data_IF_594057809396
#
_entry.id   IF_594057809396
#
_cell.length_a   1.000
_cell.length_b   1.000
_cell.length_c   1.000
_cell.angle_alpha   90.00
_cell.angle_beta   90.00
_cell.angle_gamma   90.00
#
_symmetry.space_group_name_H-M   'P 1'
#
loop_
_entity.id
_entity.type
_entity.pdbx_description
1 polymer ?
#
# COMPACT_ATOMS: atom_id res chain seq x y z
N UNK A 1 1.99 -17.28 0.72
CA UNK A 1 2.94 -16.56 -0.41
C UNK A 1 3.35 -18.05 -1.24
N UNK A 2 4.05 -18.57 -0.55
CA UNK A 2 4.63 -20.22 -1.65
C UNK A 2 3.65 -20.57 -2.50
N UNK A 3 2.24 -20.79 -1.76
CA UNK A 3 1.19 -21.13 -2.60
C UNK A 3 0.52 -20.11 -3.74
N UNK A 4 0.46 -19.01 -3.23
CA UNK A 4 0.19 -17.69 -4.46
C UNK A 4 0.89 -18.07 -5.39
N UNK A 5 2.07 -17.66 -5.37
CA UNK A 5 3.87 -18.15 -6.22
C UNK A 5 3.16 -19.33 -7.31
N UNK A 6 3.25 -20.02 -6.85
CA UNK A 6 3.21 -21.12 -7.45
C UNK A 6 1.96 -21.84 -7.96
N UNK A 7 1.18 -21.66 -7.14
CA UNK A 7 -0.26 -21.90 -8.04
C UNK A 7 -0.74 -21.15 -8.72
N UNK A 8 -0.92 -20.21 -7.69
CA UNK A 8 -1.57 -18.42 -8.08
C UNK A 8 -1.21 -17.86 -9.25
N UNK A 9 0.31 -18.10 -9.71
CA UNK A 9 1.24 -17.54 -10.87
C UNK A 9 0.65 -15.83 -10.85
N UNK A 10 0.82 -15.57 -9.23
CA UNK A 10 0.63 -14.38 -8.89
C UNK A 10 2.03 -13.48 -9.32
N UNK A 11 1.85 -12.32 -10.18
CA UNK A 11 3.27 -11.40 -10.49
C UNK A 11 3.83 -10.38 -9.27
N UNK A 12 2.86 -10.14 -7.92
CA UNK A 12 3.27 -9.53 -7.18
C UNK A 12 2.10 -10.20 -6.29
N UNK A 13 2.95 -9.96 -5.03
CA UNK A 13 2.73 -10.72 -3.86
C UNK A 13 2.10 -9.90 -2.89
N UNK A 14 0.64 -9.52 -1.95
CA UNK A 14 0.27 -8.00 -1.09
C UNK A 14 -0.06 -9.32 -0.04
N UNK A 15 0.79 -8.00 0.67
CA UNK A 15 1.27 -8.84 2.74
C UNK A 15 0.60 -8.28 3.21
N UNK A 16 -0.39 -8.27 3.70
CA UNK A 16 -1.86 -8.02 4.61
C UNK A 16 -1.16 -7.73 6.18
N UNK A 17 -1.07 -6.68 6.75
CA UNK A 17 -0.23 -6.44 7.60
C UNK A 17 -1.63 -6.68 9.16
N UNK A 18 -1.01 -7.17 10.17
CA UNK A 18 -2.07 -7.58 10.97
C UNK A 18 -2.91 -6.38 11.78
N UNK A 19 -4.09 -6.35 11.80
CA UNK A 19 -4.74 -4.91 12.47
C UNK A 19 -4.12 -4.21 14.15
N UNK A 20 -3.61 -5.07 14.62
CA UNK A 20 -2.77 -4.42 15.87
C UNK A 20 -1.79 -3.70 15.21
N UNK A 21 -0.64 -4.18 14.62
CA UNK A 21 0.51 -3.53 14.02
C UNK A 21 -0.06 -2.39 13.11
N UNK A 22 -1.11 -2.62 12.26
CA UNK A 22 -1.93 -1.29 11.38
C UNK A 22 -2.77 -0.28 12.59
N UNK A 23 -3.06 -0.29 14.17
CA UNK A 23 -2.79 0.53 15.05
C UNK A 23 -1.85 1.15 15.81
N UNK A 24 -0.16 0.70 15.61
CA UNK A 24 0.93 0.70 16.45
C UNK A 24 0.59 0.37 18.09
N UNK A 25 -0.63 -1.05 17.79
CA UNK A 25 -0.86 -1.75 19.41
C UNK A 25 0.15 -2.79 19.32
N UNK A 26 1.39 -3.02 19.39
CA UNK A 26 2.36 -3.85 19.47
C UNK A 26 2.19 -4.92 20.50
N UNK A 27 1.95 -4.39 21.90
CA UNK A 27 1.51 -5.02 22.97
C UNK A 27 0.47 -6.86 22.51
N UNK A 28 -0.29 -5.98 22.07
CA UNK A 28 -1.80 -7.02 21.76
C UNK A 28 -0.64 -7.69 20.40
N UNK A 29 -0.12 -7.18 19.69
CA UNK A 29 0.23 -7.90 18.35
C UNK A 29 1.00 -9.59 19.22
N UNK A 30 2.19 -9.14 20.03
CA UNK A 30 2.94 -9.65 20.58
C UNK A 30 1.74 -10.91 21.32
N UNK A 31 1.12 -10.48 21.82
CA UNK A 31 0.33 -11.11 22.71
C UNK A 31 -0.53 -12.47 21.29
N UNK A 32 -0.93 -11.67 20.61
CA UNK A 32 -1.32 -12.82 19.35
C UNK A 32 -1.10 -13.48 18.59
N UNK A 33 0.59 -12.98 18.47
CA UNK A 33 2.06 -13.83 18.25
C UNK A 33 1.93 -15.20 19.29
N UNK A 34 1.98 -14.60 20.85
CA UNK A 34 2.65 -16.13 21.67
C UNK A 34 1.06 -17.35 21.69
N UNK A 35 -0.22 -16.24 21.73
CA UNK A 35 -1.65 -17.41 21.73
C UNK A 35 -1.13 -17.86 20.36
N UNK A 36 -0.81 -17.82 18.94
CA UNK A 36 -0.78 -18.41 17.68
C UNK A 36 -0.22 -19.38 18.06
N UNK A 37 1.54 -19.73 18.70
CA UNK A 37 1.96 -20.38 19.18
C UNK A 37 1.48 -21.05 19.84
N UNK A 38 0.98 -20.54 20.79
CA UNK A 38 0.12 -21.67 22.39
C UNK A 38 -1.35 -22.91 21.66
N UNK A 39 -1.19 -22.54 20.79
CA UNK A 39 -2.70 -23.36 19.65
C UNK A 39 -2.52 -23.41 18.66
N UNK A 40 -1.27 -23.32 17.95
CA UNK A 40 -0.97 -23.80 16.79
C UNK A 40 -1.40 -23.57 15.49
N UNK A 41 -2.33 -22.60 15.45
CA UNK A 41 -2.80 -21.82 14.46
C UNK A 41 -2.77 -20.38 14.54
N UNK A 42 -3.18 -19.65 13.32
CA UNK A 42 -3.11 -17.88 12.69
C UNK A 42 -3.72 -17.42 14.37
N UNK A 43 -3.75 -16.64 15.20
CA UNK A 43 -4.85 -15.77 15.92
C UNK A 43 -4.72 -14.30 15.29
N UNK A 44 -3.53 -14.00 14.42
CA UNK A 44 -3.47 -12.97 14.28
C UNK A 44 -4.15 -12.56 12.82
N UNK A 45 -4.79 -11.63 12.01
CA UNK A 45 -5.31 -11.39 10.71
C UNK A 45 -4.75 -10.98 9.83
N UNK A 46 -2.99 -10.71 9.78
CA UNK A 46 -2.26 -10.42 9.19
C UNK A 46 -1.07 -10.31 9.38
N UNK A 47 -0.27 -10.18 8.61
CA UNK A 47 1.67 -10.66 9.30
C UNK A 47 2.03 -9.50 10.10
N UNK A 48 2.15 -9.55 11.35
CA UNK A 48 2.62 -8.82 12.66
C UNK A 48 4.06 -7.77 12.26
N UNK A 49 4.84 -7.62 11.36
CA UNK A 49 5.75 -7.25 10.71
C UNK A 49 6.72 -6.59 11.73
N UNK A 50 6.54 -5.73 12.48
CA UNK A 50 6.97 -4.74 13.24
C UNK A 50 7.01 -5.88 14.34
N UNK A 51 6.58 -6.59 15.33
CA UNK A 51 6.90 -7.64 15.83
C UNK A 51 7.77 -8.54 15.48
N UNK A 52 8.08 -9.20 14.49
CA UNK A 52 8.51 -10.25 14.31
C UNK A 52 10.07 -10.02 13.44
N UNK A 53 10.09 -8.30 13.26
CA UNK A 53 11.46 -7.33 13.18
C UNK A 53 11.61 -7.56 11.44
N UNK A 54 13.00 -6.68 11.29
CA UNK A 54 13.74 -7.39 10.18
C UNK A 54 14.09 -8.40 9.71
N UNK A 55 14.53 -9.10 10.56
CA UNK A 55 14.68 -10.67 10.52
C UNK A 55 13.36 -11.37 10.02
N UNK A 56 12.13 -11.65 10.76
CA UNK A 56 10.84 -12.14 10.43
C UNK A 56 10.84 -11.56 8.84
N UNK A 57 10.33 -10.50 8.87
CA UNK A 57 10.31 -9.60 7.18
C UNK A 57 11.27 -10.68 6.43
N UNK A 58 12.72 -10.56 6.32
CA UNK A 58 13.45 -11.17 5.33
C UNK A 58 13.08 -12.22 5.27
N UNK A 59 12.98 -13.24 5.90
CA UNK A 59 12.56 -14.38 5.78
C UNK A 59 10.94 -14.71 5.11
N UNK A 60 10.43 -13.92 5.42
CA UNK A 60 9.16 -13.98 4.17
C UNK A 60 9.52 -13.91 2.66
N UNK A 61 10.55 -12.76 2.62
CA UNK A 61 11.04 -12.41 1.31
C UNK A 61 11.88 -13.55 1.01
N UNK A 62 12.96 -14.28 1.50
CA UNK A 62 13.59 -15.00 0.99
C UNK A 62 12.89 -16.48 0.80
N UNK A 63 11.74 -16.55 1.28
CA UNK A 63 10.83 -17.71 0.85
C UNK A 63 9.92 -17.81 -0.52
N UNK A 64 10.33 -16.48 -1.23
CA UNK A 64 9.71 -16.42 -2.26
C UNK A 64 10.29 -15.64 -3.22
N UNK A 65 10.40 -15.86 -4.75
CA UNK A 65 10.73 -15.37 -5.99
C UNK A 65 9.75 -13.94 -6.35
N UNK A 66 8.86 -13.77 -6.15
CA UNK A 66 8.05 -13.10 -6.65
C UNK A 66 7.93 -11.91 -5.76
N UNK A 67 8.21 -10.61 -6.37
CA UNK A 67 8.14 -9.35 -5.17
C UNK A 67 6.91 -9.33 -4.10
N UNK A 68 7.44 -8.87 -2.93
CA UNK A 68 5.99 -8.20 -2.05
C UNK A 68 5.86 -6.87 -2.08
N UNK A 69 4.50 -6.71 -1.49
CA UNK A 69 3.79 -5.36 -1.47
C UNK A 69 3.14 -5.38 -0.13
N UNK A 70 3.76 -4.23 0.78
CA UNK A 70 2.71 -3.88 2.05
C UNK A 70 1.61 -3.34 2.08
N UNK A 71 0.45 -4.39 2.46
CA UNK A 71 -0.85 -3.59 2.68
C UNK A 71 -1.39 -3.12 3.93
N UNK A 72 -1.66 -2.25 3.95
CA UNK A 72 -1.80 -2.10 5.09
C UNK A 72 -3.23 -0.82 5.86
N UNK A 73 -3.44 -0.10 6.40
CA UNK A 73 -3.70 0.91 6.40
C UNK A 73 -3.92 1.85 7.59
N UNK A 74 -2.68 2.01 8.07
CA UNK A 74 -2.00 2.79 9.37
C UNK A 74 -1.34 4.42 8.99
N UNK A 75 -2.36 5.68 9.70
CA UNK A 75 -2.26 6.80 9.62
C UNK A 75 -0.56 7.04 9.79
N UNK A 76 0.36 6.22 10.70
CA UNK A 76 1.84 6.30 10.64
C UNK A 76 2.52 5.07 10.72
N UNK A 77 2.70 5.26 9.58
CA UNK A 77 3.66 4.03 9.03
C UNK A 77 5.14 3.77 8.79
N UNK A 78 5.92 4.90 9.69
CA UNK A 78 7.69 5.28 9.85
C UNK A 78 7.94 3.77 10.26
N UNK A 79 7.63 3.65 11.64
CA UNK A 79 8.22 2.38 11.86
C UNK A 79 8.03 0.96 11.17
N UNK A 80 6.90 0.61 10.54
CA UNK A 80 6.37 -0.32 9.91
C UNK A 80 7.33 -0.25 8.47
N UNK A 81 7.34 1.17 7.78
CA UNK A 81 7.95 1.14 6.56
C UNK A 81 9.96 0.85 6.85
N UNK A 82 10.76 1.30 7.80
CA UNK A 82 11.84 1.06 7.93
C UNK A 82 12.11 -0.51 7.89
N UNK A 83 10.90 -0.86 9.02
CA UNK A 83 11.16 -2.43 9.17
C UNK A 83 10.57 -3.63 7.91
N UNK A 84 10.36 -3.21 6.85
CA UNK A 84 10.12 -4.05 5.96
C UNK A 84 10.69 -3.65 4.67
N UNK A 85 11.29 -2.21 4.74
CA UNK A 85 11.98 -2.16 3.61
C UNK A 85 13.37 -2.51 3.65
N UNK A 86 14.03 -2.63 5.13
CA UNK A 86 14.84 -3.19 5.69
C UNK A 86 15.06 -4.93 5.81
N UNK A 87 13.76 -5.21 5.92
CA UNK A 87 13.78 -6.61 5.45
C UNK A 87 13.55 -6.96 4.27
N UNK A 88 13.94 -6.10 2.72
CA UNK A 88 13.81 -6.28 1.71
C UNK A 88 12.23 -6.29 0.37
N UNK A 89 11.35 -5.89 1.16
CA UNK A 89 10.19 -5.75 0.70
C UNK A 89 10.38 -4.29 -0.02
N UNK A 90 9.53 -4.43 -1.80
CA UNK A 90 10.39 -3.78 -2.77
C UNK A 90 8.62 -2.48 -3.28
N UNK A 91 7.73 -2.75 -2.53
CA UNK A 91 6.14 -2.09 -3.15
C UNK A 91 5.67 -2.17 -1.32
N UNK A 92 5.12 -1.08 -1.22
CA UNK A 92 4.14 -0.18 -0.67
C UNK A 92 3.50 0.56 -1.00
N UNK A 93 1.73 0.06 -0.52
CA UNK A 93 0.51 1.01 -0.28
C UNK A 93 0.12 1.85 0.85
N UNK A 94 -0.39 3.03 0.66
CA UNK A 94 -0.89 3.96 1.29
C UNK A 94 -0.26 5.17 1.20
N UNK A 95 -1.05 5.86 1.78
CA UNK A 95 -0.71 7.47 1.97
C UNK A 95 -1.00 8.43 3.05
N UNK A 96 -0.82 9.32 3.20
CA UNK A 96 -1.29 10.39 4.20
C UNK A 96 -2.64 11.11 4.03
N UNK A 97 -3.15 10.90 2.76
CA UNK A 97 -4.92 10.80 2.72
C UNK A 97 -5.70 9.93 2.55
N UNK A 98 -5.08 9.29 1.96
CA UNK A 98 -5.85 7.97 1.41
C UNK A 98 -6.13 6.87 2.53
N UNK A 99 -4.81 6.63 3.45
CA UNK A 99 -5.52 6.61 4.59
C UNK A 99 -6.39 7.39 5.94
N UNK A 100 -5.65 8.46 5.55
CA UNK A 100 -6.27 9.34 6.51
C UNK A 100 -7.90 9.24 6.54
N UNK A 101 -8.36 9.65 5.67
CA UNK A 101 -9.97 9.52 5.68
C UNK A 101 -10.68 8.44 6.20
N UNK A 102 -10.59 7.29 5.34
CA UNK A 102 -11.43 5.95 5.93
C UNK A 102 -10.92 5.64 7.20
N UNK A 103 -9.66 5.95 7.71
CA UNK A 103 -9.05 4.93 9.14
C UNK A 103 -8.49 5.60 9.85
N UNK A 104 -8.63 7.27 10.32
CA UNK A 104 -8.00 7.50 10.99
C UNK A 104 -8.74 9.00 11.46
N UNK A 105 -9.72 9.08 11.66
CA UNK A 105 -10.67 10.35 11.45
C UNK A 105 -10.50 11.22 12.90
N UNK A 106 -9.97 10.74 13.68
CA UNK A 106 -9.43 11.24 15.29
C UNK A 106 -7.47 11.87 14.99
N UNK A 107 -7.43 12.08 13.73
CA UNK A 107 -5.98 12.13 13.24
C UNK A 107 -6.09 13.38 12.24
N UNK A 108 -5.39 14.49 12.35
CA UNK A 108 -5.35 15.61 11.96
C UNK A 108 -4.67 15.00 10.52
N UNK A 109 -5.08 15.26 9.51
CA UNK A 109 -4.61 15.11 7.88
C UNK A 109 -3.38 15.85 7.82
N UNK A 110 -2.74 16.81 8.36
CA UNK A 110 -1.44 17.37 8.17
C UNK A 110 -0.63 16.56 9.47
N UNK A 111 -1.04 15.65 10.51
CA UNK A 111 0.12 14.90 10.87
C UNK A 111 0.35 13.63 10.22
N UNK A 112 -0.68 13.17 9.44
CA UNK A 112 -0.54 12.03 8.27
C UNK A 112 0.41 12.11 7.22
N UNK A 113 0.22 13.38 6.65
CA UNK A 113 0.80 13.58 5.63
C UNK A 113 2.14 13.63 6.09
N UNK A 114 2.30 14.99 7.43
CA UNK A 114 3.92 15.19 7.88
C UNK A 114 4.61 13.35 7.96
N UNK A 115 3.80 12.35 8.14
CA UNK A 115 4.13 10.95 8.56
C UNK A 115 4.72 10.36 7.66
N UNK A 116 4.14 10.85 6.94
CA UNK A 116 4.24 10.09 5.07
C UNK A 116 5.09 10.60 4.45
N UNK A 117 5.38 11.82 4.65
CA UNK A 117 6.34 12.39 3.93
C UNK A 117 7.92 11.55 4.55
N UNK A 118 7.84 11.23 5.77
CA UNK A 118 9.16 10.49 6.34
C UNK A 118 9.42 9.36 5.38
N UNK A 119 7.67 8.56 5.39
CA UNK A 119 8.12 7.36 4.70
C UNK A 119 8.73 7.31 2.81
N UNK A 120 7.89 8.30 2.32
CA UNK A 120 8.47 8.77 1.12
C UNK A 120 9.57 9.53 0.93
N UNK A 121 10.41 10.11 2.03
CA UNK A 121 12.08 10.53 1.83
C UNK A 121 12.86 9.37 2.06
N UNK A 122 12.23 8.50 2.72
CA UNK A 122 12.91 7.31 3.05
C UNK A 122 13.05 6.13 1.79
N UNK A 123 11.81 6.05 0.96
CA UNK A 123 12.12 5.62 0.30
C UNK A 123 12.66 6.22 -0.92
N UNK A 124 12.48 7.37 -1.57
CA UNK A 124 13.51 8.61 -1.90
C UNK A 124 15.08 8.40 -1.83
N UNK A 125 15.37 8.05 -0.32
CA UNK A 125 16.93 7.39 -0.31
C UNK A 125 17.33 5.90 -0.45
N UNK A 126 16.12 5.29 -0.99
CA UNK A 126 16.41 3.66 -1.28
C UNK A 126 16.68 3.93 -2.60
N UNK A 127 16.50 4.55 -3.06
CA UNK A 127 16.20 5.53 -4.97
C UNK A 127 17.78 5.72 -5.00
N UNK A 128 17.94 7.08 -4.23
CA UNK A 128 19.39 7.20 -4.49
C UNK A 128 20.57 6.89 -4.18
N UNK A 129 20.55 5.57 -3.22
CA UNK A 129 21.25 4.28 -2.96
C UNK A 129 21.37 3.13 -4.17
N UNK A 130 20.29 3.09 -5.29
CA UNK A 130 19.79 2.33 -6.30
C UNK A 130 19.24 1.01 -5.97
N UNK A 131 18.21 1.83 -5.26
CA UNK A 131 17.27 0.37 -4.62
C UNK A 131 16.02 1.11 -4.89
N UNK A 132 15.34 0.40 -6.09
CA UNK A 132 13.83 0.57 -6.55
C UNK A 132 12.70 0.41 -5.60
N UNK A 133 12.15 1.20 -4.83
CA UNK A 133 10.54 0.86 -4.18
C UNK A 133 9.48 1.75 -4.83
N UNK A 134 8.32 0.45 -4.62
CA UNK A 134 7.44 1.23 -5.75
C UNK A 134 6.59 1.86 -4.40
N UNK A 135 5.77 2.84 -4.55
CA UNK A 135 5.10 3.45 -3.76
C UNK A 135 3.53 3.40 -4.49
N UNK A 136 2.56 2.71 -3.81
CA UNK A 136 1.06 2.99 -4.23
C UNK A 136 0.28 3.90 -3.43
N UNK A 137 0.43 5.25 -3.97
CA UNK A 137 -0.20 6.21 -3.06
C UNK A 137 -2.21 5.90 -3.29
N UNK A 138 -2.61 4.65 -3.04
CA UNK A 138 -3.64 4.67 -2.76
C UNK A 138 -4.41 3.80 -2.14
N UNK A 139 -5.09 3.96 -1.34
CA UNK A 139 -6.21 3.66 0.13
C UNK A 139 -8.13 2.68 -0.99
N UNK A 140 -7.94 1.86 -0.70
CA UNK A 140 -9.05 0.76 -1.18
C UNK A 140 -10.38 1.81 -1.21
N UNK A 141 -10.68 2.08 0.20
CA UNK A 141 -11.91 2.67 1.09
C UNK A 141 -12.29 4.15 0.62
N UNK A 142 -11.04 5.03 0.46
CA UNK A 142 -11.11 6.49 -0.45
C UNK A 142 -11.21 6.12 -1.79
N UNK A 143 -11.26 5.20 -2.95
CA UNK A 143 -11.00 4.77 -4.03
C UNK A 143 -12.55 3.98 -4.73
N UNK A 144 -13.27 3.66 -3.52
CA UNK A 144 -14.21 2.48 -3.49
C UNK A 144 -15.65 3.36 -3.77
N UNK A 145 -16.26 3.23 -4.70
CA UNK A 145 -17.45 3.94 -4.15
C UNK A 145 -17.56 5.23 -3.88
N UNK A 146 -16.24 6.26 -4.33
CA UNK A 146 -16.08 7.65 -4.41
C UNK A 146 -15.97 7.88 -5.69
N UNK A 147 -16.85 8.81 -6.16
CA UNK A 147 -17.05 9.78 -7.64
C UNK A 147 -14.79 9.91 -7.90
N UNK A 148 -14.50 8.94 -9.10
CA UNK A 148 -13.60 9.13 -9.54
C UNK A 148 -13.18 10.68 -9.84
N UNK A 149 -13.52 11.92 -9.43
CA UNK A 149 -12.56 13.22 -9.86
C UNK A 149 -12.26 12.77 -8.01
N UNK A 150 -12.64 12.75 -7.36
CA UNK A 150 -12.35 12.61 -5.76
C UNK A 150 -11.04 11.69 -5.48
N UNK A 151 -11.25 10.64 -5.92
CA UNK A 151 -10.73 9.69 -5.36
C UNK A 151 -8.65 9.98 -6.66
N UNK A 152 -8.88 10.16 -7.65
CA UNK A 152 -8.16 10.97 -8.88
C UNK A 152 -7.23 11.90 -8.24
N UNK A 153 -8.14 12.86 -7.70
CA UNK A 153 -7.48 14.34 -6.99
C UNK A 153 -6.65 13.56 -5.88
N UNK A 154 -6.94 12.74 -4.75
CA UNK A 154 -6.36 12.23 -3.69
C UNK A 154 -5.27 11.63 -4.32
N UNK A 155 -5.06 10.63 -4.89
CA UNK A 155 -3.78 9.87 -5.76
C UNK A 155 -3.15 10.87 -6.47
N UNK A 156 -3.16 11.76 -6.91
CA UNK A 156 -2.65 12.34 -8.01
C UNK A 156 -1.73 13.40 -7.11
N UNK A 157 -2.70 14.05 -5.87
CA UNK A 157 -2.05 14.97 -4.71
C UNK A 157 -0.39 14.15 -3.57
N UNK A 158 -1.00 12.71 -3.83
CA UNK A 158 -0.27 11.76 -3.18
C UNK A 158 0.99 11.28 -3.76
N UNK A 159 0.86 11.53 -5.08
CA UNK A 159 1.76 11.04 -6.19
C UNK A 159 2.64 12.10 -6.29
N UNK A 160 2.07 13.68 -6.15
CA UNK A 160 3.21 14.65 -6.06
C UNK A 160 3.72 15.09 -4.93
N UNK A 161 3.30 14.28 -3.84
CA UNK A 161 3.83 14.69 -2.34
C UNK A 161 4.75 13.54 -2.49
N UNK A 162 4.99 12.51 -2.61
CA UNK A 162 5.71 11.56 -2.99
C UNK A 162 7.02 11.86 -4.01
N UNK A 163 7.08 11.99 -5.12
CA UNK A 163 7.39 12.66 -5.86
C UNK A 163 8.41 13.71 -5.48
N UNK A 164 8.12 14.95 -4.76
CA UNK A 164 8.80 15.80 -4.23
C UNK A 164 9.88 15.13 -3.03
N UNK A 165 9.69 14.23 -2.12
CA UNK A 165 10.52 13.19 -1.65
C UNK A 165 11.62 12.44 -2.14
N UNK A 166 11.28 12.63 -3.59
CA UNK A 166 12.14 11.70 -4.08
C UNK A 166 12.03 10.19 -4.71
N UNK A 167 10.51 9.46 -4.95
CA UNK A 167 10.43 8.72 -5.30
C UNK A 167 10.00 8.87 -6.67
N UNK A 168 10.80 7.66 -6.89
CA UNK A 168 10.50 7.72 -8.82
C UNK A 168 9.73 6.29 -9.26
N UNK A 169 9.39 5.89 -8.41
CA UNK A 169 8.17 4.45 -9.09
C UNK A 169 6.99 4.46 -7.84
N UNK A 170 5.99 5.16 -8.85
CA UNK A 170 4.91 5.38 -8.38
C UNK A 170 3.39 4.48 -9.07
N UNK A 171 2.50 3.89 -9.02
CA UNK A 171 1.21 3.17 -8.61
C UNK A 171 0.22 4.14 -8.37
N UNK A 172 -0.48 4.52 -9.43
CA UNK A 172 -1.84 5.17 -8.78
C UNK A 172 -2.90 3.86 -8.68
N UNK A 173 -3.87 4.24 -7.95
CA UNK A 173 -4.58 3.09 -7.60
C UNK A 173 -6.19 3.43 -7.91
N UNK A 174 -7.37 3.13 -8.68
CA UNK A 174 -8.87 2.91 -8.51
C UNK A 174 -9.12 1.78 -8.17
N UNK A 175 -10.24 2.21 -7.60
CA UNK A 175 -11.38 1.31 -7.09
C UNK A 175 -12.08 0.72 -8.04
N UNK A 176 -12.41 -0.62 -8.72
CA UNK A 176 -13.97 -0.57 -9.36
C UNK A 176 -15.29 -0.25 -8.71
N UNK A 177 -16.20 0.15 -9.41
CA UNK A 177 -17.16 1.18 -9.21
C UNK A 177 -17.87 -0.03 -9.80
N UNK A 178 -17.79 -0.97 -10.62
CA UNK A 178 -19.12 -1.93 -11.47
C UNK A 178 -19.06 -1.47 -12.37
N UNK A 179 -18.49 -0.38 -13.29
CA UNK A 179 -19.25 0.11 -14.00
C UNK A 179 -18.41 0.20 -14.75
N UNK A 180 -18.24 -0.80 -16.21
CA UNK A 180 -16.81 -1.25 -17.17
C UNK A 180 -16.56 0.08 -17.94
N UNK A 181 -17.35 0.84 -18.24
CA UNK A 181 -17.16 2.43 -19.28
C UNK A 181 -16.56 3.03 -18.61
N UNK A 182 -16.73 3.52 -17.02
CA UNK A 182 -16.59 4.29 -16.01
C UNK A 182 -14.83 3.88 -15.93
N UNK A 183 -15.25 2.52 -15.33
CA UNK A 183 -13.90 1.94 -14.85
C UNK A 183 -12.68 1.99 -15.45
N UNK A 184 -12.92 1.62 -16.96
CA UNK A 184 -11.12 1.75 -17.70
C UNK A 184 -11.57 3.32 -18.17
N UNK A 185 -12.57 4.03 -18.02
CA UNK A 185 -11.96 5.42 -18.48
C UNK A 185 -11.18 5.89 -17.08
N UNK A 186 -11.48 5.97 -15.95
CA UNK A 186 -11.49 6.31 -14.58
C UNK A 186 -9.67 5.70 -14.75
N UNK A 187 -9.13 4.60 -15.32
CA UNK A 187 -8.03 3.76 -14.84
C UNK A 187 -7.13 4.48 -15.48
N UNK A 188 -7.41 5.26 -17.25
CA UNK A 188 -6.81 5.69 -18.08
C UNK A 188 -6.51 7.16 -18.05
N UNK A 189 -7.71 7.66 -17.30
CA UNK A 189 -7.48 8.94 -17.13
C UNK A 189 -6.36 9.27 -15.65
N UNK A 190 -6.68 8.44 -14.91
CA UNK A 190 -5.89 8.68 -13.40
C UNK A 190 -4.56 8.68 -14.07
N UNK A 191 -3.80 7.47 -14.93
CA UNK A 191 -2.53 7.37 -15.63
C UNK A 191 -2.05 8.83 -16.01
N UNK A 192 -2.95 9.52 -17.15
CA UNK A 192 -2.69 10.71 -17.68
C UNK A 192 -2.52 11.60 -17.19
N UNK A 193 -3.70 12.04 -16.52
CA UNK A 193 -3.58 13.34 -15.21
C UNK A 193 -2.61 13.07 -14.50
N UNK A 194 -1.73 11.84 -14.15
CA UNK A 194 -0.66 11.88 -13.19
C UNK A 194 0.36 12.42 -13.70
N UNK A 195 0.80 11.83 -14.71
CA UNK A 195 2.25 12.14 -16.06
C UNK A 195 2.03 13.76 -15.88
N UNK A 196 0.65 13.82 -16.40
CA UNK A 196 0.67 15.46 -16.57
C UNK A 196 0.89 16.65 -15.66
N UNK A 197 0.48 16.29 -14.20
CA UNK A 197 0.42 17.16 -13.18
C UNK A 197 2.19 16.70 -12.33
N UNK A 198 2.82 15.45 -12.63
CA UNK A 198 4.09 15.45 -12.37
C UNK A 198 5.17 16.53 -13.02
N UNK A 199 4.57 16.32 -14.38
CA UNK A 199 5.43 17.06 -15.21
C UNK A 199 5.16 18.64 -15.12
N UNK A 200 3.80 18.96 -15.31
CA UNK A 200 3.74 20.09 -14.80
C UNK A 200 4.44 20.98 -13.36
N UNK A 201 4.70 20.31 -12.77
CA UNK A 201 5.42 20.21 -11.01
C UNK A 201 6.92 19.98 -11.48
N UNK A 202 7.23 19.41 -12.68
CA UNK A 202 8.72 19.73 -12.94
C UNK A 202 9.73 18.47 -12.20
N UNK A 203 8.64 17.44 -12.14
CA UNK A 203 9.13 15.78 -11.28
C UNK A 203 9.32 14.90 -12.51
N UNK A 204 10.56 14.90 -12.97
CA UNK A 204 10.94 14.57 -14.23
C UNK A 204 11.65 13.42 -14.02
N UNK A 205 11.90 11.95 -14.73
CA UNK A 205 11.83 10.97 -14.54
C UNK A 205 11.34 9.36 -13.58
N UNK A 206 10.17 10.11 -13.10
CA UNK A 206 9.43 9.74 -12.27
C UNK A 206 8.12 8.36 -13.31
N UNK A 207 8.59 7.32 -12.90
CA UNK A 207 8.01 5.91 -13.71
C UNK A 207 6.05 5.98 -13.13
N UNK A 208 4.98 6.23 -14.11
CA UNK A 208 3.84 6.33 -13.01
C UNK A 208 3.56 5.00 -13.93
N UNK A 209 3.04 3.67 -13.52
CA UNK A 209 2.11 2.47 -13.37
C UNK A 209 0.58 2.58 -12.79
N UNK A 210 -0.26 1.69 -13.42
CA UNK A 210 -1.36 1.70 -12.35
C UNK A 210 -1.92 0.52 -12.06
N UNK A 211 -2.48 0.51 -11.03
CA UNK A 211 -3.24 -0.50 -10.25
C UNK A 211 -5.07 -0.48 -10.16
N UNK A 212 -5.62 -1.79 -10.90
CA UNK A 212 -7.23 -1.80 -10.75
C UNK A 212 -7.42 -2.39 -9.27
N UNK A 213 -8.02 -2.06 -8.01
CA UNK A 213 -8.03 -2.71 -7.24
C UNK A 213 -9.71 -3.33 -7.43
N UNK A 214 -10.00 -4.80 -7.27
CA UNK A 214 -11.37 -5.15 -7.54
C UNK A 214 -12.21 -4.82 -6.54
N UNK A 215 -13.45 -5.50 -7.05
CA UNK A 215 -14.52 -4.96 -6.32
C UNK A 215 -14.56 -5.23 -4.51
N UNK A 216 -14.97 -4.28 -3.70
CA UNK A 216 -15.22 -4.70 -2.51
C UNK A 216 -16.18 -4.58 -2.08
N UNK A 217 -17.38 -4.94 -2.79
CA UNK A 217 -18.13 -5.34 -2.17
C UNK A 217 -18.76 -6.55 -1.71
N UNK A 218 -19.73 -7.08 -1.71
CA UNK A 218 -20.12 -8.27 -1.68
C UNK A 218 -20.21 -9.14 -2.91
N UNK A 219 -19.68 -10.25 -2.92
CA UNK A 219 -19.74 -11.51 -4.44
C UNK A 219 -21.08 -11.83 -4.31
N UNK A 220 -21.74 -12.35 -5.73
CA UNK A 220 -22.65 -13.18 -5.46
C UNK A 220 -22.15 -14.75 -4.96
N UNK A 221 -23.36 -15.30 -4.61
CA UNK A 221 -22.89 -17.23 -4.09
C UNK A 221 -22.94 -17.78 -5.53
N UNK A 222 -23.98 -17.25 -6.53
CA UNK A 222 -23.77 -17.75 -8.04
C UNK A 222 -22.69 -17.17 -8.76
N UNK A 223 -21.63 -17.78 -9.14
CA UNK A 223 -20.22 -18.02 -9.63
C UNK A 223 -20.47 -17.33 -11.23
N UNK A 224 -22.10 -16.91 -11.90
CA UNK A 224 -22.10 -16.86 -13.35
C UNK A 224 -22.90 -15.30 -13.10
N UNK A 225 -23.10 -15.15 -11.59
CA UNK A 225 -23.33 -13.56 -11.82
C UNK A 225 -22.46 -12.54 -10.92
#
# INVERSE_FOLDING_TARGET
MQYLEKEGEADLLPTTIDSYTRQNRYEEAENGIAESIRLGRAMLNGFPAVNLGVNGCRRVVESVHTPLQVRHGTPDARLLTEITYAGGFTSYEGGGISYNLPYAKNVPMEVTIRDWQYVDRLTGLYEEMGVSINREPYGPLTGTLVPPCISHAAAIIEALLAAEQGVRNITVGYGQCGNLVQDIAAIRTLEELTEEYLHKYGYEGVTVTTVLHQWMGGFPADEAK
#
